data_IF_445384686058
#
_entry.id   IF_445384686058
#
_cell.length_a   1.000
_cell.length_b   1.000
_cell.length_c   1.000
_cell.angle_alpha   90.00
_cell.angle_beta   90.00
_cell.angle_gamma   90.00
#
_symmetry.space_group_name_H-M   'P 1'
#
loop_
_entity.id
_entity.type
_entity.pdbx_description
1 polymer ?
#
# COMPACT_ATOMS: atom_id res chain seq x y z
N UNK A 1 12.93 -3.01 -11.97
CA UNK A 1 12.62 -2.06 -10.53
C UNK A 1 12.53 -0.53 -11.41
N UNK A 2 11.71 0.13 -10.68
CA UNK A 2 11.10 1.09 -11.00
C UNK A 2 10.32 1.80 -9.77
N UNK A 3 11.62 3.12 -9.03
CA UNK A 3 11.21 3.88 -8.14
C UNK A 3 9.72 4.28 -8.40
N UNK A 4 9.09 3.78 -6.92
CA UNK A 4 7.75 4.17 -6.97
C UNK A 4 7.22 5.64 -5.41
N UNK A 5 6.68 6.09 -5.63
CA UNK A 5 6.26 7.41 -4.65
C UNK A 5 4.89 7.06 -3.89
N UNK A 6 4.83 6.10 -2.58
CA UNK A 6 3.52 6.25 -2.53
C UNK A 6 3.10 7.62 -1.35
N UNK A 7 1.94 7.90 -1.68
CA UNK A 7 1.26 9.54 -1.06
C UNK A 7 -0.38 8.60 -0.60
N UNK A 8 -0.40 9.26 0.83
CA UNK A 8 -1.10 8.23 1.81
C UNK A 8 -1.65 9.39 2.33
N UNK A 9 -2.67 9.92 2.36
CA UNK A 9 -3.53 10.22 3.32
C UNK A 9 -5.27 9.79 4.42
N UNK A 10 -4.88 9.89 6.06
CA UNK A 10 -5.63 9.01 6.45
C UNK A 10 -6.99 9.28 6.32
N UNK A 11 -6.71 10.79 6.86
CA UNK A 11 -8.39 11.65 6.61
C UNK A 11 -8.51 12.82 5.96
N UNK A 12 -9.38 13.26 5.90
CA UNK A 12 -9.78 14.46 4.63
C UNK A 12 -9.12 16.08 5.77
N UNK A 13 -8.20 15.56 6.53
CA UNK A 13 -7.77 16.78 7.15
C UNK A 13 -5.99 16.93 6.31
N UNK A 14 -5.95 17.97 6.08
CA UNK A 14 -4.40 18.17 4.82
C UNK A 14 -3.16 17.58 5.80
N UNK A 15 -3.13 17.67 7.06
CA UNK A 15 -1.74 17.50 7.82
C UNK A 15 -1.34 16.16 8.02
N UNK A 16 -2.76 15.38 7.58
CA UNK A 16 -2.07 13.83 7.87
C UNK A 16 -1.81 13.32 6.45
N UNK A 17 -1.01 13.86 5.67
CA UNK A 17 -0.73 13.92 4.27
C UNK A 17 0.64 13.06 4.44
N UNK A 18 1.19 12.08 4.12
CA UNK A 18 2.38 11.88 3.80
C UNK A 18 2.32 11.23 3.01
N UNK A 19 4.19 10.97 2.75
CA UNK A 19 4.86 9.81 1.40
C UNK A 19 5.89 8.92 2.11
N UNK A 20 6.03 8.30 0.82
CA UNK A 20 7.31 7.49 1.14
C UNK A 20 7.39 6.73 -0.18
N UNK A 21 8.73 6.60 -0.13
CA UNK A 21 9.50 6.24 -1.55
C UNK A 21 10.25 4.56 -1.42
N UNK A 22 10.12 4.26 -2.47
CA UNK A 22 10.45 2.31 -2.51
C UNK A 22 11.08 2.34 -4.12
N UNK A 23 12.39 1.60 -3.97
CA UNK A 23 13.09 0.56 -5.24
C UNK A 23 12.20 0.43 -6.12
N UNK A 24 11.02 -0.14 -5.95
CA UNK A 24 10.11 -1.11 -6.79
C UNK A 24 8.91 -0.77 -6.25
N UNK A 25 7.96 -1.19 -7.65
CA UNK A 25 6.35 -1.60 -7.16
C UNK A 25 5.84 -2.84 -6.28
N UNK A 26 6.72 -3.18 -5.91
CA UNK A 26 6.37 -4.34 -5.15
C UNK A 26 6.73 -4.27 -3.82
N UNK A 27 7.74 -3.26 -3.53
CA UNK A 27 7.90 -2.57 -2.30
C UNK A 27 7.21 -2.02 -1.36
N UNK A 28 6.78 -1.19 -2.57
CA UNK A 28 5.08 -0.11 -2.33
C UNK A 28 4.24 -0.47 -2.12
N UNK A 29 3.91 -2.02 -2.55
CA UNK A 29 2.88 -2.84 -1.94
C UNK A 29 2.58 -3.54 -0.75
N UNK A 30 4.12 -3.55 -0.50
CA UNK A 30 4.68 -4.38 1.11
C UNK A 30 4.55 -3.48 1.93
N UNK A 31 4.57 -2.19 1.57
CA UNK A 31 4.48 -0.69 2.20
C UNK A 31 3.23 -0.43 2.87
N UNK A 32 2.59 -0.61 2.12
CA UNK A 32 0.70 -0.76 2.17
C UNK A 32 0.30 -1.75 3.09
N UNK A 33 0.80 -3.11 2.71
CA UNK A 33 0.33 -4.20 3.84
C UNK A 33 0.64 -3.43 5.12
N UNK A 34 2.16 -3.04 5.02
CA UNK A 34 2.85 -2.92 6.70
C UNK A 34 1.90 -1.85 7.09
N UNK A 35 1.50 -0.86 6.82
CA UNK A 35 1.09 0.14 6.96
C UNK A 35 -0.56 -0.67 7.72
N UNK A 36 -0.90 -1.41 7.14
CA UNK A 36 -2.71 -2.05 7.88
C UNK A 36 -2.31 -2.85 9.08
N UNK A 37 -1.21 -3.67 8.81
CA UNK A 37 -0.49 -3.96 9.83
C UNK A 37 -0.18 -3.43 11.21
N UNK A 38 0.39 -2.43 11.13
CA UNK A 38 0.60 -1.28 11.98
C UNK A 38 -0.56 -0.58 12.61
N UNK A 39 -1.48 -0.51 11.62
CA UNK A 39 -2.62 0.13 12.54
C UNK A 39 -3.75 -1.49 13.26
N UNK A 40 -3.21 -2.37 12.74
CA UNK A 40 -3.55 -3.70 13.85
C UNK A 40 -2.61 -3.95 14.96
N UNK A 41 -1.81 -4.01 14.83
CA UNK A 41 -1.08 -4.21 15.97
C UNK A 41 -1.65 -2.74 16.78
N UNK A 42 -1.69 -1.45 16.64
CA UNK A 42 -2.34 -0.90 17.60
C UNK A 42 -3.70 -0.43 18.07
N UNK A 43 -4.58 -1.11 17.45
CA UNK A 43 -5.87 -1.86 17.85
C UNK A 43 -5.79 -3.20 18.64
N UNK A 44 -4.43 -3.68 18.64
CA UNK A 44 -4.46 -5.37 19.25
C UNK A 44 -3.25 -5.80 19.76
N UNK A 45 -2.54 -4.64 20.76
CA UNK A 45 -1.75 -4.43 21.54
C UNK A 45 -0.99 -5.95 22.26
N UNK A 46 -2.34 -6.83 22.50
CA UNK A 46 -1.47 -7.90 23.46
C UNK A 46 -1.90 -9.02 22.30
N UNK A 47 -2.02 -8.86 21.38
CA UNK A 47 -1.73 -10.26 19.92
C UNK A 47 -0.76 -9.74 19.70
N UNK A 48 0.46 -11.15 19.74
CA UNK A 48 1.48 -11.38 18.99
C UNK A 48 1.56 -11.69 17.39
N UNK A 49 1.01 -12.56 17.13
CA UNK A 49 0.04 -12.45 15.46
C UNK A 49 -0.98 -12.10 15.12
N UNK A 50 -0.53 -11.49 13.97
CA UNK A 50 -2.38 -10.82 13.90
C UNK A 50 -2.82 -11.68 12.00
N UNK A 51 -3.62 -12.25 12.07
CA UNK A 51 -3.48 -12.59 10.44
C UNK A 51 -4.64 -11.58 10.13
N UNK A 52 -4.60 -11.63 8.71
CA UNK A 52 -6.03 -10.88 8.27
C UNK A 52 -6.45 -11.40 6.86
N UNK A 53 -7.52 -11.00 6.56
CA UNK A 53 -7.90 -11.54 4.84
C UNK A 53 -7.72 -10.12 4.16
N UNK A 54 -7.13 -10.45 2.89
CA UNK A 54 -7.47 -9.28 2.17
C UNK A 54 -8.41 -8.72 1.43
N UNK A 55 -9.71 -9.14 1.98
CA UNK A 55 -10.84 -7.86 1.70
C UNK A 55 -10.36 -6.91 3.19
N UNK A 56 -10.40 -7.80 4.24
CA UNK A 56 -10.49 -6.51 5.36
C UNK A 56 -9.15 -5.61 5.23
N UNK A 57 -8.03 -5.74 4.30
CA UNK A 57 -6.94 -4.72 3.79
C UNK A 57 -7.28 -3.90 2.47
N UNK A 58 -8.52 -4.27 2.14
CA UNK A 58 -9.24 -3.51 0.87
C UNK A 58 -10.48 -2.47 1.48
N UNK A 59 -10.64 -3.42 2.60
CA UNK A 59 -11.95 -1.81 3.61
C UNK A 59 -11.07 -0.65 4.09
N UNK A 60 -10.08 -1.46 4.59
CA UNK A 60 -8.99 -0.06 4.92
C UNK A 60 -8.54 0.83 4.17
N UNK A 61 -7.92 0.73 3.50
CA UNK A 61 -7.67 1.13 1.43
C UNK A 61 -9.09 2.26 1.60
N UNK A 62 -10.07 1.73 1.34
CA UNK A 62 -11.19 2.19 0.80
C UNK A 62 -11.60 3.32 2.21
N UNK A 63 -11.57 2.91 3.26
CA UNK A 63 -11.32 4.05 4.53
C UNK A 63 -10.61 5.19 4.28
N UNK A 64 -9.64 4.78 3.50
CA UNK A 64 -8.08 5.86 3.63
C UNK A 64 -9.18 7.38 2.86
N UNK A 65 -8.70 8.55 2.95
CA UNK A 65 -9.35 10.02 2.17
C UNK A 65 -8.52 9.99 0.89
N UNK A 66 -7.09 9.55 1.05
CA UNK A 66 -6.54 9.27 0.03
C UNK A 66 -5.47 8.03 -0.25
N UNK A 67 -5.26 7.96 -1.30
CA UNK A 67 -4.34 6.70 -1.43
C UNK A 67 -3.92 6.74 -2.94
N UNK A 68 -2.57 6.88 -3.26
CA UNK A 68 -1.89 6.90 -4.62
C UNK A 68 -0.51 7.02 -4.93
N UNK A 69 0.29 6.24 -5.79
CA UNK A 69 1.35 6.18 -5.97
C UNK A 69 1.42 6.30 -7.44
N UNK A 70 2.98 7.27 -7.38
CA UNK A 70 3.83 7.58 -8.97
C UNK A 70 4.63 6.58 -8.89
N UNK A 71 4.88 5.89 -10.22
CA UNK A 71 5.77 4.93 -11.06
C UNK A 71 6.79 5.55 -11.68
N UNK A 72 7.89 5.49 -11.20
CA UNK A 72 8.90 5.67 -12.36
C UNK A 72 8.77 5.00 -13.87
N UNK A 73 8.78 5.73 -15.15
CA UNK A 73 9.01 5.36 -16.71
C UNK A 73 9.86 5.52 -16.90
N UNK A 74 10.89 4.43 -17.14
CA UNK A 74 12.65 4.75 -17.59
C UNK A 74 12.77 5.67 -18.79
N UNK A 75 11.11 5.52 -20.12
CA UNK A 75 11.41 5.89 -21.16
C UNK A 75 11.14 7.00 -21.40
N UNK A 76 10.49 7.70 -20.79
CA UNK A 76 9.58 9.12 -20.75
C UNK A 76 10.35 9.88 -19.44
N UNK A 77 11.14 9.36 -18.80
CA UNK A 77 11.43 10.11 -17.84
C UNK A 77 11.02 10.67 -16.70
N UNK A 78 9.37 10.23 -16.44
CA UNK A 78 8.15 10.94 -15.94
C UNK A 78 7.89 9.80 -14.61
N UNK A 79 6.86 10.57 -13.91
CA UNK A 79 6.21 9.43 -13.22
C UNK A 79 4.69 9.07 -13.62
N UNK A 80 3.99 8.02 -13.56
CA UNK A 80 2.71 8.05 -13.68
C UNK A 80 1.96 7.59 -12.63
N UNK A 81 1.07 8.37 -12.44
CA UNK A 81 -0.13 8.65 -11.24
C UNK A 81 -0.81 7.12 -11.39
N UNK A 82 -1.03 6.31 -10.00
CA UNK A 82 -2.17 5.53 -10.08
C UNK A 82 -2.90 5.54 -9.05
N UNK A 83 -4.05 5.31 -8.89
CA UNK A 83 -5.32 5.25 -8.05
C UNK A 83 -5.23 4.23 -6.76
N UNK A 84 -5.64 3.83 -6.16
CA UNK A 84 -6.44 3.07 -4.58
C UNK A 84 -6.95 1.35 -5.56
N UNK A 85 -7.71 1.24 -6.63
CA UNK A 85 -7.93 0.92 -7.61
C UNK A 85 -6.69 -0.31 -8.22
N UNK A 86 -5.95 0.74 -8.67
CA UNK A 86 -4.42 -0.05 -9.31
C UNK A 86 -3.69 -0.62 -8.10
N UNK A 87 -3.64 -0.03 -7.05
CA UNK A 87 -2.36 -0.42 -5.80
C UNK A 87 -3.53 -1.67 -4.91
N UNK A 88 -4.59 -1.89 -4.94
CA UNK A 88 -5.35 -3.18 -4.77
C UNK A 88 -4.95 -3.83 -5.70
N UNK A 89 -5.39 -3.85 -6.89
CA UNK A 89 -5.18 -4.80 -8.17
C UNK A 89 -3.20 -5.53 -7.86
N UNK A 90 -2.31 -4.73 -7.93
CA UNK A 90 -0.96 -4.89 -7.62
C UNK A 90 -0.74 -5.70 -6.19
N UNK A 91 -1.44 -5.07 -5.20
CA UNK A 91 -1.68 -6.01 -3.62
C UNK A 91 -2.05 -7.40 -4.03
N UNK A 92 -3.37 -7.47 -5.00
CA UNK A 92 -3.95 -9.08 -4.77
C UNK A 92 -2.76 -9.72 -5.86
N UNK A 93 -1.87 -9.60 -6.70
CA UNK A 93 -1.11 -10.49 -7.89
C UNK A 93 -0.09 -10.60 -6.95
N UNK A 94 0.14 -9.73 -5.76
CA UNK A 94 1.51 -9.49 -5.01
C UNK A 94 1.40 -10.59 -4.03
N UNK A 95 0.35 -10.76 -3.29
CA UNK A 95 -0.28 -11.99 -2.09
C UNK A 95 -0.13 -12.95 -2.96
N UNK A 96 -0.96 -13.11 -3.90
CA UNK A 96 -1.44 -14.19 -4.67
C UNK A 96 0.21 -15.22 -5.23
N UNK A 97 1.00 -14.52 -5.60
CA UNK A 97 2.32 -14.60 -5.99
C UNK A 97 3.19 -15.45 -4.77
N UNK A 98 3.04 -14.51 -3.65
CA UNK A 98 3.91 -15.45 -2.14
C UNK A 98 3.40 -16.35 -2.36
N UNK A 99 1.35 -16.27 -1.98
CA UNK A 99 0.69 -17.70 -1.59
C UNK A 99 1.74 -18.41 -2.38
N UNK A 100 1.59 -18.82 -3.95
CA UNK A 100 2.16 -19.72 -4.95
C UNK A 100 3.50 -20.05 -4.51
N UNK A 101 4.25 -19.63 -3.98
CA UNK A 101 5.62 -19.79 -3.35
C UNK A 101 6.29 -20.47 -2.17
N UNK A 102 5.37 -20.80 -1.60
CA UNK A 102 4.76 -21.13 -0.10
C UNK A 102 4.74 -22.84 -0.07
#
# INVERSE_FOLDING_TARGET
MSHTILLVQPTHKPETRTYSDYESVNECMEGVCKIYEEHLKKMNPNTPSITYDISQLFGFIDELADLSCLVYQKQSFTYAPYNKDWIKEKIYILLRNQASRA
#
